data_IF_698491217579
#
_entry.id   IF_698491217579
#
_cell.length_a   1.000
_cell.length_b   1.000
_cell.length_c   1.000
_cell.angle_alpha   90.00
_cell.angle_beta   90.00
_cell.angle_gamma   90.00
#
_symmetry.space_group_name_H-M   'P 1'
#
loop_
_entity.id
_entity.type
_entity.pdbx_description
1 polymer ?
#
# COMPACT_ATOMS: atom_id res chain seq x y z
N UNK A 1 -12.37 80.91 53.10
CA UNK A 1 -10.81 80.74 52.67
C UNK A 1 -11.08 79.86 51.69
N UNK A 2 -10.14 80.26 50.89
CA UNK A 2 -9.56 79.96 49.59
C UNK A 2 -9.29 78.49 49.11
N UNK A 3 -9.85 77.76 48.19
CA UNK A 3 -9.12 76.56 47.57
C UNK A 3 -9.04 76.60 46.00
N UNK A 4 -8.03 76.75 45.12
CA UNK A 4 -8.17 76.76 43.54
C UNK A 4 -8.18 75.12 43.49
N UNK A 5 -8.96 74.72 42.79
CA UNK A 5 -8.59 73.19 41.85
C UNK A 5 -8.26 73.12 40.50
N UNK A 6 -7.15 72.72 40.40
CA UNK A 6 -6.64 72.86 38.80
C UNK A 6 -6.99 71.50 37.84
N UNK A 7 -7.09 72.22 36.74
CA UNK A 7 -8.11 70.65 36.26
C UNK A 7 -6.76 70.12 35.56
N UNK A 8 -6.09 68.86 35.32
CA UNK A 8 -4.95 68.50 34.42
C UNK A 8 -6.11 67.14 33.70
N UNK A 9 -5.65 67.79 32.29
CA UNK A 9 -6.05 66.98 31.20
C UNK A 9 -5.45 65.77 31.44
N UNK A 10 -5.82 64.76 31.26
CA UNK A 10 -5.16 63.33 30.63
C UNK A 10 -5.34 62.71 29.21
N UNK A 11 -4.36 63.14 28.87
CA UNK A 11 -4.28 62.43 27.31
C UNK A 11 -4.10 60.67 27.11
N UNK A 12 -5.35 59.79 26.96
CA UNK A 12 -5.22 58.66 26.62
C UNK A 12 -4.42 58.50 25.69
N UNK A 13 -3.17 57.80 25.12
CA UNK A 13 -2.80 57.24 24.19
C UNK A 13 -3.21 55.89 23.95
N UNK A 14 -4.15 55.79 23.21
CA UNK A 14 -4.33 54.39 22.34
C UNK A 14 -3.27 53.74 22.02
N UNK A 15 -2.27 52.97 22.45
CA UNK A 15 -1.71 52.00 22.18
C UNK A 15 -2.47 51.14 21.30
N UNK A 16 -2.52 51.39 20.27
CA UNK A 16 -3.06 49.85 19.52
C UNK A 16 -1.98 48.40 19.57
N UNK A 17 -2.28 47.93 20.08
CA UNK A 17 -1.50 46.31 20.28
C UNK A 17 -2.33 45.45 18.65
N UNK A 18 -1.43 45.51 17.86
CA UNK A 18 -1.15 44.79 16.47
C UNK A 18 -0.73 43.59 17.31
N UNK A 19 -1.82 42.71 17.86
CA UNK A 19 -1.73 40.97 18.16
C UNK A 19 -0.94 40.88 16.56
N UNK A 20 -0.35 40.37 16.27
CA UNK A 20 0.01 39.22 15.03
C UNK A 20 0.01 38.37 14.77
N UNK A 21 -1.24 37.78 14.29
CA UNK A 21 -1.93 36.50 14.62
C UNK A 21 -0.75 36.01 13.01
N UNK A 22 0.29 35.50 14.09
CA UNK A 22 1.23 34.26 13.28
C UNK A 22 -0.05 33.02 12.78
N UNK A 23 -0.17 33.52 11.69
CA UNK A 23 -1.21 32.56 10.81
C UNK A 23 -0.63 31.69 10.90
N UNK A 24 -1.08 30.07 11.41
CA UNK A 24 -1.01 29.10 10.83
C UNK A 24 -1.00 28.78 9.42
N UNK A 25 0.00 28.57 8.79
CA UNK A 25 -0.26 28.83 7.20
C UNK A 25 -0.85 27.85 6.69
N UNK A 26 -1.83 28.87 5.65
CA UNK A 26 -2.64 28.59 4.82
C UNK A 26 -2.28 26.93 4.09
N UNK A 27 -2.60 26.32 3.54
CA UNK A 27 -2.09 25.07 3.03
C UNK A 27 -1.69 25.86 1.57
N UNK A 28 -0.34 25.37 1.20
CA UNK A 28 0.01 25.98 -0.26
C UNK A 28 -0.80 25.73 -1.30
N UNK A 29 -1.27 26.28 -1.99
CA UNK A 29 -2.93 26.06 -2.76
C UNK A 29 -2.02 25.55 -3.93
N UNK A 30 -0.86 25.04 -4.24
CA UNK A 30 -0.16 23.78 -4.95
C UNK A 30 0.80 23.58 -4.54
N UNK A 31 0.33 22.80 -3.60
CA UNK A 31 0.96 21.40 -2.82
C UNK A 31 -0.07 20.50 -2.97
N UNK A 32 0.37 18.85 -3.00
CA UNK A 32 -0.28 17.99 -2.63
C UNK A 32 0.90 16.90 -2.24
N UNK A 33 0.15 16.42 -1.02
CA UNK A 33 0.47 15.27 0.10
C UNK A 33 0.50 13.89 -0.18
N UNK A 34 1.02 13.62 -0.42
CA UNK A 34 1.46 11.47 -0.66
C UNK A 34 2.13 11.23 1.21
N UNK A 35 1.67 10.23 1.43
CA UNK A 35 1.61 9.02 2.83
C UNK A 35 2.36 7.99 2.13
N UNK A 36 3.89 8.17 2.83
CA UNK A 36 4.74 7.34 2.35
C UNK A 36 4.28 5.76 3.26
N UNK A 37 4.64 4.63 2.08
CA UNK A 37 4.75 3.22 2.42
C UNK A 37 5.70 2.63 3.86
N UNK A 38 5.21 1.74 4.18
CA UNK A 38 6.43 0.98 4.76
C UNK A 38 7.23 -0.09 4.55
N UNK A 39 7.10 -0.59 3.39
CA UNK A 39 7.67 -1.51 2.57
C UNK A 39 7.82 -1.03 1.13
N UNK A 40 8.73 -2.24 0.74
CA UNK A 40 9.02 -1.70 -0.92
C UNK A 40 8.35 -0.83 -2.18
N UNK A 41 7.25 -1.53 -2.34
CA UNK A 41 6.35 -1.51 -3.52
C UNK A 41 5.81 0.17 -2.81
N UNK A 42 5.46 0.17 -1.45
CA UNK A 42 4.19 0.84 -1.56
C UNK A 42 5.56 2.47 -1.36
N UNK A 43 6.70 2.28 -1.09
CA UNK A 43 7.80 3.47 -0.96
C UNK A 43 7.79 3.66 -2.90
N UNK A 44 8.35 2.77 -3.11
CA UNK A 44 8.35 2.70 -4.90
C UNK A 44 7.23 3.43 -5.58
N UNK A 45 6.08 3.44 -5.58
CA UNK A 45 5.30 3.95 -5.88
C UNK A 45 4.42 5.27 -5.30
N UNK A 46 5.07 5.62 -4.07
CA UNK A 46 5.23 6.94 -3.47
C UNK A 46 5.95 8.32 -4.48
N UNK A 47 6.88 7.37 -4.59
CA UNK A 47 8.21 8.03 -5.32
C UNK A 47 7.55 7.94 -6.70
N UNK A 48 7.47 7.37 -7.44
CA UNK A 48 6.47 7.14 -8.74
C UNK A 48 5.53 8.37 -9.09
N UNK A 49 4.36 8.26 -8.36
CA UNK A 49 3.43 9.50 -8.17
C UNK A 49 4.33 10.85 -8.22
N UNK A 50 4.78 11.04 -7.00
CA UNK A 50 5.80 12.03 -7.16
C UNK A 50 6.39 12.39 -8.10
N UNK A 51 7.35 11.70 -8.46
CA UNK A 51 8.50 12.21 -9.97
C UNK A 51 7.07 12.58 -10.89
N UNK A 52 6.06 11.96 -11.38
CA UNK A 52 5.53 11.89 -12.28
C UNK A 52 4.30 13.56 -12.28
N UNK A 53 3.68 14.17 -11.01
CA UNK A 53 3.47 15.13 -10.64
C UNK A 53 4.43 15.91 -10.81
N UNK A 54 5.59 16.03 -10.27
CA UNK A 54 6.75 17.00 -10.11
C UNK A 54 7.54 17.20 -11.79
N UNK A 55 7.36 16.14 -12.82
CA UNK A 55 8.00 16.65 -14.07
C UNK A 55 6.66 17.10 -14.73
N UNK A 56 5.30 16.71 -14.81
CA UNK A 56 4.11 17.19 -15.52
C UNK A 56 3.07 18.16 -15.19
N UNK A 57 3.46 19.01 -13.41
CA UNK A 57 2.83 19.80 -13.57
C UNK A 57 3.90 20.96 -12.66
N UNK A 58 3.01 22.08 -12.46
CA UNK A 58 4.13 23.22 -11.40
C UNK A 58 3.44 22.81 -10.24
N UNK A 59 2.98 21.69 -9.47
CA UNK A 59 2.45 21.28 -8.65
C UNK A 59 4.12 20.58 -7.50
N UNK A 60 3.76 20.85 -6.10
CA UNK A 60 5.16 20.67 -5.16
C UNK A 60 3.89 19.35 -4.38
N UNK A 61 4.93 18.38 -4.50
CA UNK A 61 5.01 16.92 -3.86
C UNK A 61 5.01 17.25 -2.16
N UNK A 62 4.88 16.76 -1.76
CA UNK A 62 5.07 17.04 -0.01
C UNK A 62 5.01 15.16 0.54
N UNK A 63 5.71 14.46 0.85
CA UNK A 63 5.77 13.45 1.13
C UNK A 63 5.77 12.98 2.46
N UNK A 64 5.17 12.55 2.91
CA UNK A 64 4.88 12.40 4.83
C UNK A 64 5.41 10.83 5.17
N UNK A 65 5.29 10.93 6.36
CA UNK A 65 6.16 9.48 6.47
C UNK A 65 5.15 8.77 6.61
N UNK A 66 5.36 7.14 6.55
CA UNK A 66 4.68 6.61 7.10
C UNK A 66 3.86 5.82 7.69
N UNK A 67 2.58 5.89 7.79
CA UNK A 67 2.16 5.46 9.05
C UNK A 67 0.86 4.07 9.32
N UNK A 68 0.37 3.72 9.96
CA UNK A 68 -0.69 2.18 10.11
C UNK A 68 -1.77 2.66 8.56
N UNK A 69 -2.00 1.31 7.87
CA UNK A 69 -2.63 1.72 6.72
C UNK A 69 -4.09 2.24 6.86
N UNK A 70 -4.83 2.11 7.75
CA UNK A 70 -5.76 2.20 8.19
C UNK A 70 -5.79 3.21 8.82
N UNK A 71 -5.12 4.12 9.59
CA UNK A 71 -4.57 5.73 9.81
C UNK A 71 -4.72 6.16 8.62
N UNK A 72 -3.87 5.89 7.35
CA UNK A 72 -3.34 6.61 6.32
C UNK A 72 -4.92 6.75 5.92
N UNK A 73 -5.70 5.86 5.53
CA UNK A 73 -6.66 5.72 4.82
C UNK A 73 -7.80 6.71 5.71
N UNK A 74 -7.80 6.69 7.15
CA UNK A 74 -8.79 7.74 7.34
C UNK A 74 -7.71 9.47 7.03
N UNK A 75 -6.57 9.52 6.76
CA UNK A 75 -6.21 10.91 6.81
C UNK A 75 -6.59 11.15 5.45
N UNK A 76 -6.81 10.53 4.29
CA UNK A 76 -7.15 10.68 3.50
C UNK A 76 -8.62 11.03 3.20
N UNK A 77 -9.85 9.97 3.78
CA UNK A 77 -10.95 10.15 3.74
C UNK A 77 -10.97 11.66 4.56
N UNK A 78 -10.60 12.39 5.27
CA UNK A 78 -10.60 13.19 5.68
C UNK A 78 -10.77 14.40 5.48
N UNK A 79 -9.72 14.36 4.44
CA UNK A 79 -9.36 15.41 3.57
C UNK A 79 -8.02 16.42 3.75
N UNK A 80 -7.34 15.29 4.94
CA UNK A 80 -5.88 15.95 5.56
C UNK A 80 -5.00 15.55 4.89
N UNK A 81 -4.70 14.36 4.12
CA UNK A 81 -3.72 14.00 2.89
C UNK A 81 -4.77 13.76 1.77
N UNK A 82 -3.91 13.58 0.82
CA UNK A 82 -4.42 13.99 -0.93
C UNK A 82 -4.29 12.31 -1.27
N UNK A 83 -3.22 12.20 -1.14
CA UNK A 83 -2.32 10.53 -2.04
C UNK A 83 -1.92 9.54 -0.96
N UNK A 84 -2.32 7.93 -0.87
CA UNK A 84 -1.55 7.21 -0.65
C UNK A 84 -1.75 6.00 -1.56
N UNK A 85 -0.49 5.11 -1.39
CA UNK A 85 -0.55 4.02 -2.41
C UNK A 85 -1.61 2.88 -1.63
N UNK A 86 -2.04 1.94 -2.21
CA UNK A 86 -2.56 1.12 -1.48
C UNK A 86 -3.52 -0.02 -2.58
N UNK A 87 -4.31 -0.63 -2.38
CA UNK A 87 -5.15 -1.94 -3.22
C UNK A 87 -6.93 -1.94 -2.98
N UNK A 88 -7.13 -2.39 -4.15
CA UNK A 88 -8.69 -2.70 -4.26
C UNK A 88 -9.02 -3.40 -3.48
N UNK A 89 -8.63 -5.09 -2.85
CA UNK A 89 -8.42 -5.68 -1.67
C UNK A 89 -8.49 -5.06 -0.44
N UNK A 90 -7.45 -4.24 -0.10
CA UNK A 90 -6.64 -3.58 1.22
C UNK A 90 -8.54 -2.42 1.40
N UNK A 91 -8.62 -1.39 0.41
CA UNK A 91 -9.72 -0.41 0.48
C UNK A 91 -10.95 -1.18 0.64
N UNK A 92 -11.33 -2.50 0.08
CA UNK A 92 -12.71 -3.45 0.34
C UNK A 92 -12.86 -3.89 2.08
N UNK A 93 -11.55 -4.78 2.30
CA UNK A 93 -11.53 -5.36 3.73
C UNK A 93 -11.35 -4.39 4.69
N UNK A 94 -10.09 -4.07 4.76
CA UNK A 94 -9.39 -3.24 6.06
C UNK A 94 -9.90 -1.88 6.23
N UNK A 95 -10.44 -1.61 5.34
CA UNK A 95 -10.98 0.13 5.49
C UNK A 95 -12.20 -0.15 5.47
N UNK A 96 -13.14 -0.55 4.49
CA UNK A 96 -14.39 -0.19 4.78
C UNK A 96 -14.99 -1.35 4.98
N UNK A 97 -14.59 -2.82 5.88
CA UNK A 97 -14.81 -3.91 6.84
C UNK A 97 -16.27 -4.57 5.72
N UNK A 98 -15.58 -5.19 4.75
CA UNK A 98 -16.71 -5.16 3.58
C UNK A 98 -16.18 -7.08 3.01
N UNK A 99 -16.96 -7.77 3.14
CA UNK A 99 -16.30 -9.48 2.36
C UNK A 99 -15.81 -9.50 1.13
N UNK A 100 -15.03 -9.40 0.61
CA UNK A 100 -14.84 -9.96 -0.80
C UNK A 100 -16.39 -10.65 -1.41
N UNK A 101 -16.85 -11.49 -0.69
CA UNK A 101 -17.64 -12.61 -1.00
C UNK A 101 -19.13 -11.53 -1.26
N UNK A 102 -19.09 -10.08 -0.74
CA UNK A 102 -20.41 -9.29 -1.08
C UNK A 102 -20.09 -8.67 -2.26
N UNK A 103 -18.91 -9.53 -3.23
CA UNK A 103 -19.00 -8.66 -4.82
C UNK A 103 -19.94 -8.98 -5.50
N UNK A 104 -20.95 -8.01 -5.90
CA UNK A 104 -21.75 -8.32 -7.10
C UNK A 104 -21.56 -9.75 -8.21
N UNK A 105 -22.27 -10.11 -9.05
CA UNK A 105 -21.74 -11.31 -9.44
C UNK A 105 -21.84 -10.42 -11.39
N UNK A 106 -20.52 -10.40 -11.96
CA UNK A 106 -20.51 -9.65 -12.66
C UNK A 106 -19.77 -8.24 -12.84
N UNK A 107 -19.34 -8.08 -11.62
CA UNK A 107 -18.20 -6.97 -11.09
C UNK A 107 -17.08 -7.35 -10.83
N UNK A 108 -16.22 -6.67 -10.93
CA UNK A 108 -14.70 -6.88 -10.44
C UNK A 108 -14.73 -6.52 -8.97
N UNK A 109 -13.44 -6.97 -8.70
CA UNK A 109 -13.35 -6.29 -7.02
C UNK A 109 -12.73 -5.16 -6.71
N UNK A 110 -12.30 -4.48 -7.86
CA UNK A 110 -11.82 -3.20 -8.08
C UNK A 110 -12.98 -2.45 -8.26
N UNK A 111 -13.77 -2.62 -9.23
CA UNK A 111 -15.08 -1.67 -9.35
C UNK A 111 -16.02 -1.81 -8.44
N UNK A 112 -16.09 -2.55 -7.47
CA UNK A 112 -17.19 -2.69 -6.26
C UNK A 112 -16.40 -2.10 -5.72
N UNK A 113 -15.21 -2.05 -5.19
CA UNK A 113 -14.23 -1.59 -3.94
C UNK A 113 -14.40 0.03 -3.91
N UNK A 114 -14.11 0.33 -5.39
CA UNK A 114 -14.17 2.23 -5.69
C UNK A 114 -15.40 2.40 -5.82
N UNK A 115 -16.36 1.78 -6.09
CA UNK A 115 -17.96 2.34 -5.96
C UNK A 115 -18.50 2.36 -4.37
N UNK A 116 -17.64 1.28 -3.94
CA UNK A 116 -18.16 1.92 -2.02
C UNK A 116 -17.25 3.16 -1.29
N UNK A 117 -16.05 3.09 -1.86
CA UNK A 117 -14.82 3.86 -1.48
C UNK A 117 -15.71 5.31 -2.10
N UNK A 118 -16.07 5.92 -2.49
CA UNK A 118 -17.01 6.91 -3.29
C UNK A 118 -18.22 6.95 -2.13
N UNK A 119 -18.73 6.57 -2.17
CA UNK A 119 -20.50 6.27 -1.59
C UNK A 119 -19.72 6.25 0.31
N UNK A 120 -19.21 5.54 0.56
CA UNK A 120 -19.20 5.36 2.02
C UNK A 120 -17.91 6.61 2.65
N UNK A 121 -16.76 6.88 1.88
CA UNK A 121 -15.44 7.35 2.22
C UNK A 121 -15.13 8.90 1.48
N UNK A 122 -15.90 9.21 0.64
CA UNK A 122 -15.52 10.28 -0.53
C UNK A 122 -14.29 9.51 -0.74
N UNK A 123 -13.32 8.35 -1.08
CA UNK A 123 -12.08 8.11 -2.01
C UNK A 123 -12.22 7.29 -2.97
N UNK A 124 -11.36 7.46 -3.93
CA UNK A 124 -11.44 6.96 -4.94
C UNK A 124 -10.23 6.58 -5.17
N UNK A 125 -10.14 5.32 -5.91
CA UNK A 125 -9.22 4.66 -6.52
C UNK A 125 -8.75 5.12 -8.01
N UNK A 126 -7.37 4.79 -7.82
CA UNK A 126 -6.91 5.64 -9.72
C UNK A 126 -6.72 4.36 -10.67
N UNK A 127 -7.29 4.39 -11.77
CA UNK A 127 -6.54 3.10 -12.98
C UNK A 127 -5.41 2.72 -11.85
N UNK A 128 -6.00 0.82 -12.50
CA UNK A 128 -4.89 -0.25 -11.82
C UNK A 128 -3.44 0.01 -12.81
N UNK A 129 -2.31 -0.13 -11.18
CA UNK A 129 -1.19 0.45 -11.94
C UNK A 129 -0.70 -0.58 -12.64
N UNK A 130 -1.14 -2.02 -12.40
CA UNK A 130 -0.88 -3.25 -13.68
C UNK A 130 -0.33 -4.17 -13.18
N UNK A 131 0.30 -3.80 -11.46
CA UNK A 131 0.56 -5.69 -10.32
C UNK A 131 -0.55 -5.91 -9.96
N UNK A 132 -0.39 -7.22 -8.95
CA UNK A 132 -1.34 -7.82 -8.55
C UNK A 132 -0.65 -8.17 -7.19
N UNK A 133 -0.82 -7.63 -5.90
CA UNK A 133 0.15 -8.02 -4.77
C UNK A 133 -0.73 -8.31 -4.05
N UNK A 134 -1.12 -9.99 -4.28
CA UNK A 134 -1.53 -10.98 -3.73
C UNK A 134 -0.90 -12.21 -3.19
N UNK A 135 -1.37 -12.57 -1.68
CA UNK A 135 -1.07 -13.84 -1.41
C UNK A 135 -0.65 -14.93 -2.29
N UNK A 136 0.61 -15.63 -2.26
CA UNK A 136 1.15 -16.90 -2.92
C UNK A 136 2.10 -18.08 -1.96
N UNK A 137 1.25 -19.00 -1.83
CA UNK A 137 1.78 -20.06 -1.93
C UNK A 137 3.61 -20.01 -2.30
N UNK A 138 4.70 -20.41 -1.01
CA UNK A 138 6.00 -20.31 -1.58
C UNK A 138 6.52 -21.65 -1.42
N UNK A 139 7.04 -22.50 -1.71
CA UNK A 139 8.38 -23.36 -1.05
C UNK A 139 9.89 -23.06 -1.56
N UNK A 140 10.73 -24.08 -0.91
CA UNK A 140 12.42 -24.09 -1.25
C UNK A 140 11.87 -24.56 -2.32
N UNK A 141 12.97 -24.43 -3.33
CA UNK A 141 13.50 -25.01 -4.94
C UNK A 141 13.56 -26.23 -4.58
N UNK A 142 14.61 -26.73 -3.83
CA UNK A 142 14.47 -28.38 -3.32
C UNK A 142 13.62 -29.50 -2.85
N UNK A 143 12.30 -28.44 -2.07
CA UNK A 143 11.15 -29.03 -2.27
C UNK A 143 10.10 -29.37 -3.35
N UNK A 144 10.29 -28.12 -3.98
CA UNK A 144 9.49 -28.56 -5.11
C UNK A 144 10.23 -29.42 -5.84
N UNK A 145 11.19 -29.18 -6.21
CA UNK A 145 11.80 -30.34 -7.22
C UNK A 145 11.17 -31.74 -6.76
N UNK A 146 11.72 -31.70 -5.59
CA UNK A 146 11.68 -33.09 -5.20
C UNK A 146 10.53 -33.63 -5.08
N UNK A 147 9.16 -33.15 -4.66
CA UNK A 147 8.00 -33.24 -4.64
C UNK A 147 7.06 -33.02 -5.79
N UNK A 148 7.97 -32.54 -7.05
CA UNK A 148 7.33 -31.90 -8.71
C UNK A 148 6.18 -30.97 -8.16
N UNK A 149 6.30 -29.92 -7.14
CA UNK A 149 5.04 -29.04 -6.86
C UNK A 149 4.99 -27.89 -8.07
N UNK A 150 3.93 -27.82 -8.78
CA UNK A 150 3.70 -26.61 -9.39
C UNK A 150 2.58 -25.64 -9.00
N UNK A 151 1.55 -26.39 -8.13
CA UNK A 151 0.11 -26.06 -7.73
C UNK A 151 0.19 -26.05 -6.52
N UNK A 152 -0.51 -25.41 -5.83
CA UNK A 152 -0.69 -25.06 -4.27
C UNK A 152 -1.91 -26.55 -4.06
N UNK A 153 -2.66 -27.20 -4.87
CA UNK A 153 -3.15 -28.23 -4.91
C UNK A 153 -2.15 -29.77 -4.77
N UNK A 154 -0.99 -29.57 -5.22
CA UNK A 154 -0.06 -30.48 -5.52
C UNK A 154 0.55 -31.29 -3.96
N UNK A 155 0.35 -29.81 -2.85
CA UNK A 155 0.37 -30.11 -1.82
C UNK A 155 -0.13 -30.99 -0.71
N UNK A 156 -1.43 -31.29 -1.20
CA UNK A 156 -2.37 -32.04 -0.51
C UNK A 156 -1.39 -33.70 -0.44
N UNK A 157 -0.76 -34.01 -1.52
CA UNK A 157 -0.30 -35.37 -1.58
C UNK A 157 1.34 -35.64 -0.65
N UNK A 158 1.78 -34.50 0.13
CA UNK A 158 2.32 -34.67 0.47
C UNK A 158 2.71 -33.73 1.97
N UNK A 159 1.65 -33.07 2.22
CA UNK A 159 1.31 -32.17 3.62
C UNK A 159 2.15 -32.67 4.72
N UNK A 160 1.77 -33.62 5.30
CA UNK A 160 1.95 -34.46 6.23
C UNK A 160 3.40 -35.12 6.60
N UNK A 161 4.35 -34.53 5.46
CA UNK A 161 5.84 -34.85 5.80
C UNK A 161 6.30 -33.20 5.63
N UNK A 162 5.53 -32.07 5.20
CA UNK A 162 6.07 -30.77 5.11
C UNK A 162 5.58 -29.76 5.94
N UNK A 163 6.61 -28.60 6.67
CA UNK A 163 6.53 -27.70 7.66
C UNK A 163 5.85 -26.71 7.30
N UNK A 164 4.87 -25.98 7.69
CA UNK A 164 4.20 -24.98 7.10
C UNK A 164 4.16 -23.89 8.32
N UNK A 165 4.61 -22.51 7.54
CA UNK A 165 5.21 -21.27 8.78
C UNK A 165 5.21 -19.59 8.08
N UNK A 166 3.95 -19.14 8.48
CA UNK A 166 3.77 -17.36 8.29
C UNK A 166 3.79 -16.63 8.83
N UNK A 167 3.73 -15.04 8.94
CA UNK A 167 3.67 -14.39 9.82
C UNK A 167 2.35 -14.28 10.25
N UNK A 168 2.11 -13.89 11.52
CA UNK A 168 0.85 -13.75 12.62
C UNK A 168 -0.43 -13.66 11.89
N UNK A 169 -0.17 -12.84 11.52
CA UNK A 169 -1.35 -12.05 10.60
C UNK A 169 -2.11 -13.00 9.83
N UNK A 170 -1.45 -13.99 9.09
CA UNK A 170 -1.62 -15.23 8.01
C UNK A 170 -2.52 -16.28 9.47
N UNK A 171 -2.14 -16.29 10.31
CA UNK A 171 -3.09 -17.20 11.27
C UNK A 171 -4.15 -16.11 12.20
N UNK A 172 -4.70 -15.31 12.09
CA UNK A 172 -5.44 -14.52 12.41
C UNK A 172 -7.00 -15.62 11.61
N UNK A 173 -8.12 -14.92 11.92
CA UNK A 173 -9.60 -15.49 11.89
C UNK A 173 -8.98 -14.38 10.85
N UNK A 174 -10.25 -15.19 9.88
CA UNK A 174 -10.50 -14.61 8.63
C UNK A 174 -10.94 -15.49 7.23
N UNK A 175 -11.68 -15.52 6.12
CA UNK A 175 -11.84 -16.12 5.18
C UNK A 175 -10.79 -16.32 3.92
N UNK A 176 -9.20 -15.28 4.35
CA UNK A 176 -8.11 -16.02 3.20
C UNK A 176 -6.94 -16.10 4.16
N UNK A 177 -7.34 -16.67 5.49
CA UNK A 177 -6.15 -16.70 6.31
C UNK A 177 -6.00 -18.33 6.74
N UNK A 178 -5.13 -18.79 6.99
CA UNK A 178 -4.77 -19.97 7.63
C UNK A 178 -5.51 -21.42 7.48
N UNK A 179 -6.51 -21.45 8.40
CA UNK A 179 -7.21 -22.28 8.55
C UNK A 179 -8.36 -22.58 8.01
N UNK A 180 -9.07 -21.41 6.90
CA UNK A 180 -9.59 -21.14 5.38
C UNK A 180 -9.21 -22.10 4.39
N UNK A 181 -7.42 -21.28 4.61
CA UNK A 181 -6.46 -21.42 3.54
C UNK A 181 -6.77 -23.23 3.40
N UNK A 182 -6.08 -24.23 4.56
CA UNK A 182 -5.91 -25.47 4.83
C UNK A 182 -7.14 -25.95 4.86
N UNK A 183 -8.50 -25.82 5.24
CA UNK A 183 -10.23 -26.51 4.84
C UNK A 183 -10.03 -26.51 3.36
N UNK A 184 -9.47 -24.95 2.83
CA UNK A 184 -10.15 -25.46 1.34
C UNK A 184 -9.34 -26.04 0.61
N UNK A 185 -7.74 -25.73 0.62
CA UNK A 185 -7.19 -27.12 -0.44
C UNK A 185 -6.81 -28.73 0.37
N UNK A 186 -7.85 -28.89 1.43
CA UNK A 186 -7.40 -29.71 1.94
C UNK A 186 -6.04 -30.41 2.80
N UNK A 187 -5.25 -29.08 3.07
CA UNK A 187 -3.99 -29.83 3.91
C UNK A 187 -4.28 -30.18 5.43
N UNK A 188 -3.04 -30.76 5.68
CA UNK A 188 -2.90 -31.05 6.87
C UNK A 188 -0.95 -30.94 7.12
N UNK A 189 -0.76 -30.11 7.51
CA UNK A 189 0.61 -29.53 7.32
C UNK A 189 1.25 -30.62 8.27
N UNK A 190 2.50 -30.95 8.94
CA UNK A 190 3.13 -31.69 10.20
C UNK A 190 3.30 -31.00 11.14
N UNK A 191 3.60 -30.07 10.77
CA UNK A 191 3.75 -28.25 11.62
C UNK A 191 3.24 -27.67 11.36
N UNK A 192 2.49 -26.80 11.73
CA UNK A 192 2.03 -25.22 11.40
C UNK A 192 2.28 -24.08 12.27
N UNK A 193 3.03 -23.09 12.24
CA UNK A 193 3.53 -22.34 13.41
C UNK A 193 3.64 -20.69 13.02
N UNK A 194 3.96 -19.31 13.72
CA UNK A 194 4.35 -18.39 13.59
C UNK A 194 5.59 -18.08 13.23
N UNK A 195 6.19 -16.85 12.43
CA UNK A 195 7.55 -16.69 12.24
C UNK A 195 7.35 -15.02 12.16
N UNK A 196 8.20 -14.47 12.52
CA UNK A 196 8.23 -12.91 12.53
C UNK A 196 8.48 -12.86 10.71
N UNK A 197 8.06 -11.86 10.01
CA UNK A 197 7.62 -11.37 8.72
C UNK A 197 8.92 -11.18 8.23
N UNK A 198 10.16 -10.30 8.92
CA UNK A 198 11.45 -10.16 8.51
C UNK A 198 12.51 -11.43 8.62
N UNK A 199 11.87 -12.50 9.16
CA UNK A 199 12.59 -13.71 9.47
C UNK A 199 12.27 -15.19 8.06
N UNK A 200 10.65 -14.92 7.87
CA UNK A 200 10.69 -15.73 7.01
C UNK A 200 11.12 -16.41 5.73
N UNK A 201 11.70 -15.61 5.34
CA UNK A 201 12.75 -16.10 3.90
C UNK A 201 14.09 -16.65 4.49
N UNK A 202 14.43 -15.82 5.74
CA UNK A 202 15.92 -16.53 6.52
C UNK A 202 15.54 -18.14 6.72
N UNK A 203 14.08 -17.94 7.13
CA UNK A 203 13.50 -19.28 7.87
C UNK A 203 13.47 -20.22 6.83
N UNK A 204 13.20 -20.25 5.50
CA UNK A 204 12.72 -20.99 4.42
C UNK A 204 14.41 -21.43 4.36
N UNK A 205 15.18 -20.69 3.88
CA UNK A 205 16.42 -20.80 3.69
C UNK A 205 17.47 -22.11 4.61
N UNK A 206 17.07 -21.53 5.68
CA UNK A 206 17.67 -22.74 7.03
C UNK A 206 17.32 -23.95 7.30
N UNK A 207 16.08 -24.10 6.16
CA UNK A 207 15.75 -25.73 6.38
C UNK A 207 14.86 -25.63 7.65
N UNK A 208 14.37 -25.19 8.20
CA UNK A 208 13.80 -24.98 9.31
C UNK A 208 11.83 -24.98 9.11
N UNK A 209 11.56 -25.12 7.55
CA UNK A 209 10.67 -24.99 7.26
C UNK A 209 10.49 -25.03 5.38
N UNK A 210 9.36 -25.57 5.18
CA UNK A 210 9.13 -25.75 3.71
C UNK A 210 8.66 -25.19 2.63
N UNK A 211 6.99 -24.92 3.80
CA UNK A 211 6.20 -23.88 2.54
C UNK A 211 5.70 -22.45 3.76
N UNK A 212 5.43 -21.59 2.91
CA UNK A 212 5.11 -20.18 3.34
C UNK A 212 4.20 -19.82 2.66
N UNK A 213 3.55 -18.83 2.89
CA UNK A 213 3.12 -17.97 1.94
C UNK A 213 3.77 -16.85 1.83
N UNK A 214 4.02 -16.21 0.70
CA UNK A 214 4.83 -14.71 0.61
C UNK A 214 3.64 -13.70 -0.57
N UNK A 215 4.35 -12.30 -0.54
CA UNK A 215 3.23 -11.60 -1.70
C UNK A 215 4.48 -11.84 -2.85
N UNK A 216 3.34 -11.63 -3.91
CA UNK A 216 3.70 -11.88 -5.34
C UNK A 216 4.76 -11.60 -6.12
N UNK A 217 4.81 -10.38 -5.76
CA UNK A 217 5.92 -9.36 -5.80
C UNK A 217 6.93 -8.96 -5.14
N UNK A 218 7.37 -9.59 -3.97
CA UNK A 218 8.06 -9.49 -3.38
C UNK A 218 9.37 -10.03 -3.84
N UNK A 219 10.46 -8.73 -3.34
CA UNK A 219 12.10 -9.14 -4.61
C UNK A 219 12.64 -10.41 -3.68
N UNK A 220 12.33 -10.03 -2.20
CA UNK A 220 13.05 -11.50 -1.50
C UNK A 220 12.85 -12.85 -2.04
N UNK A 221 11.45 -13.08 -2.61
CA UNK A 221 11.44 -14.53 -3.08
C UNK A 221 12.41 -14.52 -4.19
N UNK A 222 12.83 -13.96 -5.08
CA UNK A 222 13.98 -14.18 -5.84
C UNK A 222 15.30 -14.43 -5.52
N UNK A 223 15.73 -13.35 -4.63
CA UNK A 223 16.99 -13.31 -3.40
C UNK A 223 17.02 -15.24 -2.57
N UNK A 224 15.85 -15.25 -2.19
CA UNK A 224 16.05 -16.56 -1.62
C UNK A 224 15.66 -18.05 -1.87
N UNK A 225 15.51 -17.75 -3.97
CA UNK A 225 15.27 -18.65 -4.82
C UNK A 225 13.97 -19.31 -4.62
N UNK A 226 13.14 -18.90 -4.04
CA UNK A 226 11.60 -19.79 -3.72
C UNK A 226 11.00 -19.76 -5.32
N UNK A 227 10.14 -20.96 -4.65
CA UNK A 227 9.66 -21.08 -5.75
C UNK A 227 7.93 -20.94 -5.50
N UNK A 228 7.24 -20.49 -6.07
CA UNK A 228 5.50 -19.59 -5.93
C UNK A 228 4.53 -20.99 -6.97
N UNK A 229 3.69 -21.46 -6.04
CA UNK A 229 3.13 -22.69 -6.12
C UNK A 229 1.67 -21.08 -7.22
N UNK A 230 0.98 -21.89 -8.17
CA UNK A 230 0.23 -21.41 -8.43
C UNK A 230 -1.28 -21.55 -7.73
N UNK A 231 -2.12 -20.61 -7.34
CA UNK A 231 -3.38 -20.71 -6.56
C UNK A 231 -4.70 -21.27 -7.59
N UNK A 232 -4.18 -22.51 -7.96
CA UNK A 232 -4.93 -23.26 -8.85
C UNK A 232 -6.68 -23.08 -8.55
N UNK A 233 -7.17 -23.12 -7.62
CA UNK A 233 -8.50 -22.77 -7.10
C UNK A 233 -9.03 -21.82 -6.64
N UNK A 234 -8.37 -20.44 -6.81
CA UNK A 234 -8.12 -18.95 -6.60
C UNK A 234 -8.39 -18.79 -5.71
N UNK A 235 -8.29 -19.35 -4.66
CA UNK A 235 -8.63 -19.19 -3.07
C UNK A 235 -8.08 -17.31 -2.60
N UNK A 236 -7.16 -17.02 -3.41
CA UNK A 236 -6.53 -15.72 -2.73
C UNK A 236 -7.88 -14.88 -3.32
N UNK A 237 -7.77 -13.62 -3.06
CA UNK A 237 -8.53 -12.48 -3.72
C UNK A 237 -7.60 -11.85 -4.25
N UNK A 238 -8.26 -11.38 -5.26
CA UNK A 238 -7.18 -10.01 -6.07
C UNK A 238 -6.64 -9.01 -5.43
N UNK A 239 -5.73 -8.34 -5.51
CA UNK A 239 -5.08 -7.42 -4.54
C UNK A 239 -4.10 -6.39 -5.77
N UNK A 240 -5.43 -5.80 -6.52
CA UNK A 240 -4.62 -4.55 -7.44
C UNK A 240 -4.27 -3.41 -7.12
N UNK A 241 -2.65 -3.03 -7.14
CA UNK A 241 -2.35 -1.91 -6.51
C UNK A 241 -2.73 -0.68 -7.54
N UNK A 242 -3.47 0.38 -7.09
CA UNK A 242 -3.71 1.49 -7.46
C UNK A 242 -3.55 2.87 -6.22
N UNK A 243 -3.74 3.75 -6.36
CA UNK A 243 -3.51 4.91 -5.46
C UNK A 243 -4.93 5.15 -5.00
N UNK A 244 -4.73 5.13 -3.73
CA UNK A 244 -6.44 5.86 -3.07
C UNK A 244 -6.32 7.37 -2.73
N UNK A 245 -7.21 8.35 -2.79
CA UNK A 245 -7.07 9.90 -3.17
C UNK A 245 -8.12 10.02 -2.87
N UNK A 246 -8.26 11.46 -2.09
CA UNK A 246 -9.58 12.03 -2.26
C UNK A 246 -10.54 12.08 -2.73
N UNK A 247 -11.95 12.06 -3.04
CA UNK A 247 -12.45 12.50 -4.12
C UNK A 247 -12.38 13.61 -5.09
N UNK A 248 -12.50 14.68 -4.13
CA UNK A 248 -12.27 15.97 -4.70
C UNK A 248 -11.09 16.60 -5.27
N UNK A 249 -9.72 15.60 -5.09
CA UNK A 249 -8.53 15.51 -5.27
C UNK A 249 -8.51 16.27 -7.13
N UNK A 250 -9.52 15.80 -7.72
CA UNK A 250 -9.40 16.05 -9.36
C UNK A 250 -10.37 17.32 -9.56
N UNK A 251 -11.18 17.91 -8.48
CA UNK A 251 -11.39 19.37 -8.81
C UNK A 251 -10.63 20.52 -8.43
N UNK A 252 -9.94 19.84 -7.40
CA UNK A 252 -8.76 21.16 -7.17
C UNK A 252 -7.53 21.06 -8.05
N UNK A 253 -7.30 19.68 -8.66
CA UNK A 253 -6.06 19.70 -9.53
C UNK A 253 -5.89 18.55 -10.69
N UNK A 254 -6.98 19.36 -11.66
CA UNK A 254 -7.53 18.31 -12.67
C UNK A 254 -6.29 17.52 -13.70
N UNK A 255 -5.57 18.12 -13.63
CA UNK A 255 -4.23 18.10 -14.37
C UNK A 255 -3.82 16.24 -13.68
N UNK A 256 -4.25 15.67 -12.46
CA UNK A 256 -3.66 15.13 -11.76
C UNK A 256 -4.25 13.53 -12.43
N UNK A 257 -5.35 13.45 -13.01
CA UNK A 257 -6.34 12.60 -13.72
C UNK A 257 -5.12 12.41 -14.91
N UNK A 258 -5.23 12.77 -15.81
CA UNK A 258 -4.25 12.35 -16.83
C UNK A 258 -2.86 11.97 -16.73
N UNK A 259 -2.32 12.13 -15.56
CA UNK A 259 -0.93 11.78 -14.63
C UNK A 259 -1.32 10.46 -14.63
N UNK A 260 -2.71 10.10 -13.51
CA UNK A 260 -2.70 8.56 -13.13
C UNK A 260 -3.27 8.10 -14.34
N UNK A 261 -4.17 8.25 -15.09
CA UNK A 261 -4.35 7.33 -16.67
C UNK A 261 -3.07 6.52 -17.04
N UNK A 262 -2.23 8.08 -16.76
CA UNK A 262 -0.99 7.59 -17.71
C UNK A 262 0.13 6.43 -17.27
N UNK A 263 -0.51 5.93 -16.01
CA UNK A 263 0.36 4.96 -14.91
C UNK A 263 -0.34 3.80 -15.38
N UNK A 264 -1.11 3.77 -15.97
CA UNK A 264 -2.29 2.49 -16.26
C UNK A 264 -1.77 1.67 -16.48
N UNK A 265 -1.77 0.09 -16.14
CA UNK A 265 -1.53 -0.97 -16.92
C UNK A 265 0.40 -1.01 -16.71
N UNK A 266 1.57 -0.24 -16.73
CA UNK A 266 2.25 0.27 -16.49
C UNK A 266 3.48 -0.66 -16.03
N UNK A 267 2.90 -1.46 -14.83
CA UNK A 267 3.68 -1.88 -14.08
C UNK A 267 3.22 -3.62 -13.93
N UNK A 268 3.99 -4.47 -14.20
CA UNK A 268 3.48 -6.20 -13.84
C UNK A 268 4.36 -6.84 -12.85
N UNK A 269 3.47 -7.53 -12.30
CA UNK A 269 4.41 -8.42 -11.11
C UNK A 269 5.86 -8.62 -11.41
N UNK A 270 6.13 -9.34 -12.77
CA UNK A 270 7.71 -9.42 -12.73
C UNK A 270 8.70 -7.59 -12.31
N UNK A 271 7.98 -6.33 -13.63
CA UNK A 271 8.81 -5.44 -13.13
C UNK A 271 8.36 -5.20 -11.85
N UNK A 272 7.83 -5.40 -11.15
CA UNK A 272 7.17 -4.89 -9.01
C UNK A 272 8.47 -5.62 -8.83
N UNK A 273 8.46 -6.68 -9.49
CA UNK A 273 9.88 -7.56 -8.30
C UNK A 273 10.46 -7.45 -8.33
N UNK A 274 11.21 -7.25 -9.64
CA UNK A 274 12.94 -6.52 -9.63
C UNK A 274 13.02 -5.09 -9.47
N UNK A 275 11.63 -4.26 -9.25
CA UNK A 275 12.11 -3.01 -8.88
C UNK A 275 11.79 -3.05 -6.95
N UNK A 276 11.42 -3.90 -6.61
CA UNK A 276 11.38 -4.21 -5.20
C UNK A 276 12.61 -5.13 -4.43
N UNK A 277 13.37 -5.69 -5.73
CA UNK A 277 14.47 -6.47 -5.27
C UNK A 277 15.95 -5.07 -4.89
N UNK A 278 15.54 -4.00 -5.97
CA UNK A 278 16.45 -3.51 -5.88
C UNK A 278 16.48 -2.37 -4.67
N UNK A 279 15.64 -1.92 -4.32
CA UNK A 279 15.28 -1.38 -2.64
C UNK A 279 15.48 -2.51 -1.92
N UNK A 280 14.97 -3.47 -2.00
CA UNK A 280 15.06 -4.37 -0.51
C UNK A 280 16.14 -4.68 -0.34
N UNK A 281 16.52 -5.23 -1.32
CA UNK A 281 17.69 -6.67 -1.36
C UNK A 281 19.38 -5.81 -1.84
N UNK A 282 19.63 -4.68 -2.84
CA UNK A 282 20.63 -4.24 -3.51
C UNK A 282 20.38 -2.47 -2.54
N UNK A 283 19.87 -2.29 -1.29
CA UNK A 283 19.70 -1.08 -0.75
C UNK A 283 19.54 -0.21 -1.75
N UNK A 284 18.65 0.32 -2.90
CA UNK A 284 18.74 1.26 -3.73
C UNK A 284 17.72 2.67 -3.14
N UNK A 285 18.17 3.34 -3.17
CA UNK A 285 17.02 4.31 -2.96
C UNK A 285 15.94 4.42 -3.50
N UNK A 286 14.50 4.21 -3.29
CA UNK A 286 13.29 4.30 -3.90
C UNK A 286 13.11 5.28 -5.05
N UNK A 287 13.46 6.80 -5.13
CA UNK A 287 13.46 7.54 -5.88
C UNK A 287 14.02 7.41 -6.94
N UNK A 288 15.51 7.10 -6.94
CA UNK A 288 16.05 6.42 -8.12
C UNK A 288 15.85 5.60 -9.06
N UNK A 289 15.13 4.38 -7.83
CA UNK A 289 14.69 3.37 -8.72
C UNK A 289 13.63 3.72 -9.59
N UNK A 290 12.79 4.31 -8.73
CA UNK A 290 11.05 4.97 -9.44
C UNK A 290 12.35 5.96 -11.26
N UNK A 291 12.72 6.69 -10.73
CA UNK A 291 12.83 7.96 -11.51
C UNK A 291 14.01 7.11 -12.85
N UNK A 292 14.23 6.30 -12.27
CA UNK A 292 15.45 5.39 -13.82
C UNK A 292 14.14 4.31 -14.67
N UNK A 293 13.30 3.80 -13.62
CA UNK A 293 12.23 2.92 -14.54
C UNK A 293 11.11 4.09 -15.41
N UNK A 294 11.42 5.32 -14.98
CA UNK A 294 10.28 6.51 -15.84
C UNK A 294 10.78 6.66 -16.89
N UNK A 295 12.38 6.77 -16.82
CA UNK A 295 12.90 7.71 -17.79
C UNK A 295 13.36 6.55 -19.11
N UNK A 296 13.83 4.89 -18.67
CA UNK A 296 13.94 4.14 -19.69
C UNK A 296 12.43 3.76 -20.28
N UNK A 297 11.44 4.35 -19.56
CA UNK A 297 10.33 4.44 -20.45
C UNK A 297 9.57 5.12 -20.78
N UNK A 298 10.10 6.67 -21.20
CA UNK A 298 9.77 7.82 -21.78
C UNK A 298 8.78 8.46 -20.73
N UNK A 299 8.35 8.52 -20.04
CA UNK A 299 7.36 8.68 -19.12
C UNK A 299 8.23 9.79 -18.56
N UNK A 300 9.46 10.37 -18.25
CA UNK A 300 10.10 11.31 -17.81
C UNK A 300 10.90 11.97 -18.17
#
# INVERSE_FOLDING_TARGET
MKKYGIKKGVAVLAAGILCGMTGCGAPDENTVTIIDGDFAEMKLFTQVARIMIEEHTDLKVKVKDSMASSFAFEQIRDGKMDIYMSYDGSLLTAYLGKDPAEVPEGSSLYDYANQLGQELANVILTPKLGEENTYMVAVRRDTAEKYNLSETSDLQKYDQDLRFAAEHEFFDEGSFHFHSFAEFYGLEFKDSRTIDRGLKHVGMSSDNMDVTVVYSTDGLNKKFDLVTLEDDKNFFPEYNGAYLIREDLYKDFPELEDIFVSLEGKFNNEICTDLNYQIDVENKDPYKVAYKYLEEHGMV
#
